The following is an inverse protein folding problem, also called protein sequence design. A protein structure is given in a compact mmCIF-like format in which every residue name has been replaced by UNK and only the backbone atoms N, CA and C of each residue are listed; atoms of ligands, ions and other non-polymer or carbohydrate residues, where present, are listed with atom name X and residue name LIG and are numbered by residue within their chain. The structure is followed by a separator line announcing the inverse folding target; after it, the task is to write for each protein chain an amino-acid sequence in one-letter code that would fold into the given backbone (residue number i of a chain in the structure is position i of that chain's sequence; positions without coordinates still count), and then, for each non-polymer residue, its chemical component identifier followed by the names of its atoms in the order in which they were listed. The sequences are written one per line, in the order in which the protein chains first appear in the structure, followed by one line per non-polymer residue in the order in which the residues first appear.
data_IF_393021698923
#
_entry.id   IF_393021698923
#
_cell.length_a   1.000
_cell.length_b   1.000
_cell.length_c   1.000
_cell.angle_alpha   90.00
_cell.angle_beta   90.00
_cell.angle_gamma   90.00
#
_symmetry.space_group_name_H-M   'P 1'
#
loop_
_entity.id
_entity.type
_entity.pdbx_description
1 polymer ?
#
# COMPACT_ATOMS: atom_id res chain seq x y z
N UNK A 1 18.57 -20.38 -62.31
CA UNK A 1 18.24 -21.68 -61.24
C UNK A 1 19.89 -22.35 -61.27
N UNK A 2 20.20 -22.15 -59.94
CA UNK A 2 21.81 -22.31 -59.25
C UNK A 2 22.47 -20.68 -59.72
N UNK A 3 22.52 -19.88 -58.73
CA UNK A 3 22.96 -20.00 -57.29
C UNK A 3 22.12 -18.94 -56.37
N UNK A 4 20.68 -19.59 -55.74
CA UNK A 4 20.45 -19.26 -54.22
C UNK A 4 21.64 -20.02 -53.62
N UNK A 5 22.20 -19.27 -52.09
CA UNK A 5 22.14 -20.52 -51.41
C UNK A 5 24.11 -20.34 -51.18
N UNK A 6 24.56 -18.48 -51.19
CA UNK A 6 25.92 -18.37 -50.53
C UNK A 6 26.14 -16.85 -50.43
N UNK A 7 25.72 -15.96 -50.04
CA UNK A 7 26.10 -15.61 -48.78
C UNK A 7 25.45 -15.29 -47.85
N UNK A 8 24.88 -15.60 -46.91
CA UNK A 8 24.26 -14.92 -45.59
C UNK A 8 25.45 -14.38 -44.99
N UNK A 9 25.25 -12.54 -44.88
CA UNK A 9 25.97 -12.04 -43.59
C UNK A 9 26.07 -10.36 -44.14
N UNK A 10 25.32 -9.51 -43.31
CA UNK A 10 25.77 -8.65 -43.13
C UNK A 10 24.91 -7.81 -42.83
N UNK A 11 24.10 -8.24 -41.33
CA UNK A 11 23.18 -7.02 -40.25
C UNK A 11 22.01 -6.70 -41.02
N UNK A 12 20.70 -6.49 -40.49
CA UNK A 12 20.63 -6.92 -39.24
C UNK A 12 20.94 -5.24 -38.70
N UNK A 13 20.18 -4.44 -39.04
CA UNK A 13 19.44 -3.11 -38.70
C UNK A 13 18.66 -3.30 -37.58
N UNK A 14 18.94 -3.77 -36.11
CA UNK A 14 17.63 -3.56 -35.20
C UNK A 14 17.65 -2.05 -34.99
N UNK A 15 16.43 -2.00 -35.54
CA UNK A 15 15.52 -0.34 -35.41
C UNK A 15 14.95 -0.57 -33.74
N UNK A 16 15.42 -1.39 -32.75
CA UNK A 16 15.59 -1.44 -31.67
C UNK A 16 15.17 0.25 -31.31
N UNK A 17 14.01 1.07 -30.96
CA UNK A 17 13.42 2.14 -30.86
C UNK A 17 13.63 2.13 -29.22
N UNK A 18 15.60 2.55 -29.19
CA UNK A 18 15.66 3.21 -27.92
C UNK A 18 15.14 4.35 -27.60
N UNK A 19 14.11 4.36 -28.26
CA UNK A 19 13.18 5.89 -27.54
C UNK A 19 13.49 6.50 -26.05
N UNK A 20 14.76 7.23 -26.08
CA UNK A 20 15.00 7.85 -24.96
C UNK A 20 14.07 8.76 -24.77
N UNK A 21 13.20 8.73 -23.65
CA UNK A 21 12.41 9.56 -23.04
C UNK A 21 13.24 10.69 -22.53
N UNK A 22 13.16 12.13 -22.68
CA UNK A 22 13.52 12.94 -22.50
C UNK A 22 13.18 13.22 -20.99
N UNK A 23 14.01 13.64 -19.96
CA UNK A 23 14.45 13.75 -18.62
C UNK A 23 12.68 14.62 -18.08
N UNK A 24 12.50 15.49 -18.87
CA UNK A 24 11.50 16.72 -18.58
C UNK A 24 10.13 15.90 -19.07
N UNK A 25 9.80 14.86 -19.93
CA UNK A 25 8.62 13.94 -20.13
C UNK A 25 8.06 13.46 -19.00
N UNK A 26 7.07 13.86 -18.34
CA UNK A 26 6.12 13.77 -17.15
C UNK A 26 5.35 13.21 -17.99
N UNK A 27 6.05 11.56 -18.24
CA UNK A 27 5.32 10.49 -17.53
C UNK A 27 4.09 10.25 -16.85
N UNK A 28 2.86 9.76 -17.19
CA UNK A 28 1.78 10.00 -16.50
C UNK A 28 2.52 8.21 -15.93
N UNK A 29 3.01 7.88 -14.71
CA UNK A 29 3.10 7.26 -14.23
C UNK A 29 1.95 6.65 -13.06
N UNK A 30 1.07 5.40 -13.69
CA UNK A 30 0.75 4.79 -12.38
C UNK A 30 0.87 5.47 -10.87
N UNK A 31 0.32 5.28 -9.98
CA UNK A 31 0.38 5.26 -8.51
C UNK A 31 1.28 4.47 -8.26
N UNK A 32 1.83 4.72 -7.24
CA UNK A 32 3.39 3.82 -6.98
C UNK A 32 2.83 2.39 -6.42
N UNK A 33 1.26 1.83 -6.03
CA UNK A 33 0.35 0.98 -5.32
C UNK A 33 0.69 0.44 -6.28
N UNK A 34 -0.09 1.15 -7.50
CA UNK A 34 -0.25 0.03 -8.85
C UNK A 34 0.99 -0.79 -9.20
N UNK A 35 2.07 0.05 -9.53
CA UNK A 35 3.28 -0.54 -9.82
C UNK A 35 4.28 -1.88 -9.21
N UNK A 36 4.03 -1.32 -7.87
CA UNK A 36 5.06 -2.48 -7.06
C UNK A 36 4.55 -3.33 -6.03
N UNK A 37 2.91 -3.10 -6.18
CA UNK A 37 2.00 -3.96 -4.62
C UNK A 37 1.36 -4.68 -5.65
N UNK A 38 1.08 -6.27 -5.21
CA UNK A 38 -0.23 -7.08 -5.69
C UNK A 38 -1.42 -6.42 -5.02
N UNK A 39 -2.71 -6.39 -5.38
CA UNK A 39 -3.69 -5.86 -4.60
C UNK A 39 -4.27 -6.82 -4.01
N UNK A 40 -5.00 -6.66 -3.10
CA UNK A 40 -5.60 -7.80 -2.19
C UNK A 40 -6.95 -6.59 -1.15
N UNK A 41 -7.93 -7.30 -1.78
CA UNK A 41 -9.05 -6.53 -0.94
C UNK A 41 -10.21 -7.87 -0.03
N UNK A 42 -10.33 -7.23 0.95
CA UNK A 42 -11.43 -7.76 1.82
C UNK A 42 -12.94 -6.86 1.41
N UNK A 43 -13.80 -7.48 2.03
CA UNK A 43 -15.26 -6.44 2.39
C UNK A 43 -14.94 -5.19 3.18
N UNK A 44 -14.39 -5.30 3.99
CA UNK A 44 -14.00 -3.98 4.56
C UNK A 44 -12.59 -3.14 4.74
N UNK A 45 -11.68 -4.10 4.37
CA UNK A 45 -9.91 -3.88 4.19
C UNK A 45 -9.97 -4.11 2.85
N UNK A 46 -8.14 -3.16 2.62
CA UNK A 46 -7.24 -4.19 1.62
C UNK A 46 -6.11 -4.65 2.69
N UNK A 47 -5.18 -5.08 1.40
CA UNK A 47 -3.91 -5.13 1.66
C UNK A 47 -2.86 -5.32 0.54
N UNK A 48 -1.90 -4.94 0.43
CA UNK A 48 -1.19 -4.61 -0.96
C UNK A 48 -0.14 -4.81 -0.46
N UNK A 49 0.41 -6.13 -1.32
CA UNK A 49 1.36 -6.93 -0.88
C UNK A 49 2.95 -6.61 -1.91
N UNK A 50 3.94 -6.30 -1.88
CA UNK A 50 5.11 -5.73 -2.09
C UNK A 50 5.97 -7.15 -2.22
N UNK A 51 7.09 -7.10 -3.40
CA UNK A 51 8.03 -8.21 -3.13
C UNK A 51 8.73 -8.61 -2.12
N UNK A 52 9.02 -7.46 -1.43
CA UNK A 52 9.72 -7.59 -0.17
C UNK A 52 8.98 -7.90 1.08
N UNK A 53 8.07 -8.54 1.24
CA UNK A 53 6.78 -8.78 1.80
C UNK A 53 6.48 -7.81 2.80
N UNK A 54 6.41 -6.63 2.49
CA UNK A 54 5.80 -5.41 2.86
C UNK A 54 4.62 -5.46 2.78
N UNK A 55 3.56 -5.01 3.53
CA UNK A 55 2.20 -5.03 3.28
C UNK A 55 2.11 -3.91 4.02
N UNK A 56 0.91 -3.25 2.84
CA UNK A 56 0.09 -1.95 3.06
C UNK A 56 -1.09 -2.11 3.40
N UNK A 57 -1.60 -1.76 4.78
CA UNK A 57 -3.21 -2.00 4.96
C UNK A 57 -4.22 -1.09 5.22
N UNK A 58 -5.20 -0.81 4.53
CA UNK A 58 -5.94 0.22 4.75
C UNK A 58 -7.47 -0.44 4.90
N UNK A 59 -8.23 0.96 4.46
CA UNK A 59 -9.49 0.47 4.87
C UNK A 59 -10.04 -0.05 2.97
N UNK A 60 -10.97 -0.30 3.25
CA UNK A 60 -11.19 -0.73 1.01
C UNK A 60 -12.40 0.27 1.18
N UNK A 61 -12.41 0.97 0.02
CA UNK A 61 -13.29 2.26 -0.72
C UNK A 61 -15.16 1.63 -0.39
N UNK A 62 -15.34 0.41 -0.14
CA UNK A 62 -16.66 0.13 0.24
C UNK A 62 -16.87 0.11 1.69
N UNK A 63 -15.81 0.11 2.66
CA UNK A 63 -16.27 0.08 4.19
C UNK A 63 -17.26 1.64 3.81
N UNK A 64 -17.98 0.88 5.22
CA UNK A 64 -18.85 1.85 5.97
C UNK A 64 -18.32 3.12 6.40
N UNK A 65 -17.73 3.03 6.89
CA UNK A 65 -16.73 4.39 7.31
C UNK A 65 -16.78 5.66 5.85
N UNK A 66 -16.22 4.21 5.10
CA UNK A 66 -16.07 5.29 3.42
C UNK A 66 -17.37 5.95 2.95
N UNK A 67 -18.35 4.89 2.88
CA UNK A 67 -19.21 5.12 2.53
C UNK A 67 -20.30 5.90 3.20
N UNK A 68 -20.30 6.40 4.46
CA UNK A 68 -20.76 6.83 5.65
C UNK A 68 -21.19 8.31 5.25
N UNK A 69 -21.95 9.03 4.85
CA UNK A 69 -22.16 10.69 4.98
C UNK A 69 -21.56 11.34 6.29
N UNK A 70 -21.96 10.64 7.83
CA UNK A 70 -21.19 10.85 8.81
C UNK A 70 -19.73 11.47 8.97
N UNK A 71 -19.64 12.33 9.66
CA UNK A 71 -17.73 12.74 10.26
C UNK A 71 -17.39 11.91 10.74
N UNK A 72 -16.09 11.92 10.52
CA UNK A 72 -15.17 11.64 11.83
C UNK A 72 -14.95 12.29 12.45
N UNK A 73 -15.36 11.78 13.72
CA UNK A 73 -15.50 11.99 15.46
C UNK A 73 -13.74 12.56 15.71
N UNK A 74 -13.85 11.29 15.74
CA UNK A 74 -12.33 10.52 16.29
C UNK A 74 -11.39 9.64 16.02
N UNK A 75 -10.08 9.15 16.15
CA UNK A 75 -9.46 8.39 15.46
C UNK A 75 -9.01 8.00 16.93
N UNK A 76 -9.01 6.80 17.25
CA UNK A 76 -7.88 6.28 18.42
C UNK A 76 -7.04 4.99 17.91
N UNK A 77 -5.72 4.92 18.14
CA UNK A 77 -4.55 4.16 17.97
C UNK A 77 -4.30 3.37 18.81
N UNK A 78 -4.68 2.14 18.83
CA UNK A 78 -4.61 1.02 20.05
C UNK A 78 -3.09 0.50 20.15
N UNK A 79 -2.18 0.86 19.43
CA UNK A 79 -0.93 0.35 19.49
C UNK A 79 0.38 1.01 19.09
N UNK A 80 -0.46 2.52 19.54
CA UNK A 80 0.36 3.82 19.66
C UNK A 80 1.93 3.38 20.37
N UNK A 81 1.85 3.04 21.46
CA UNK A 81 3.27 3.15 22.59
C UNK A 81 4.31 2.12 21.88
N UNK A 82 3.96 1.07 21.20
CA UNK A 82 5.11 0.26 20.75
C UNK A 82 5.72 0.15 19.71
N UNK A 83 5.56 1.30 18.83
CA UNK A 83 6.42 1.36 17.66
C UNK A 83 7.87 1.84 17.98
N UNK A 84 8.46 0.86 18.73
CA UNK A 84 10.16 0.56 18.62
C UNK A 84 10.49 1.75 18.05
N UNK A 85 10.97 2.71 18.14
CA UNK A 85 12.22 4.23 17.27
C UNK A 85 13.55 3.08 17.11
N UNK A 86 14.17 3.45 15.98
CA UNK A 86 15.80 3.29 15.79
C UNK A 86 16.23 2.17 14.92
N UNK A 87 17.25 1.89 14.11
CA UNK A 87 17.92 1.44 12.91
C UNK A 87 18.17 0.10 13.82
N UNK A 88 18.51 -0.22 14.58
CA UNK A 88 18.79 -1.68 15.47
C UNK A 88 17.83 -2.25 15.88
N UNK A 89 16.38 -1.64 16.25
CA UNK A 89 15.33 -2.46 16.72
C UNK A 89 15.13 -3.55 16.25
N UNK A 90 15.43 -5.00 16.85
CA UNK A 90 15.16 -6.28 15.93
C UNK A 90 13.84 -6.43 16.61
N UNK A 91 12.95 -6.54 15.80
CA UNK A 91 11.45 -6.92 16.94
C UNK A 91 10.38 -5.70 16.90
N UNK A 92 9.91 -4.92 15.65
CA UNK A 92 8.52 -4.08 15.87
C UNK A 92 7.77 -5.01 16.53
N UNK A 93 6.77 -4.39 16.69
CA UNK A 93 4.94 -4.86 17.28
C UNK A 93 4.55 -5.86 16.72
N UNK A 94 4.66 -7.06 17.15
CA UNK A 94 4.42 -8.28 16.87
C UNK A 94 2.91 -8.50 16.71
N UNK A 95 2.24 -8.15 15.44
CA UNK A 95 0.83 -8.34 15.35
C UNK A 95 0.45 -9.72 14.40
N UNK A 96 -1.16 -10.37 14.43
CA UNK A 96 -1.72 -11.08 14.39
C UNK A 96 -2.44 -10.37 13.24
N UNK A 97 -3.16 -10.90 11.94
CA UNK A 97 -4.21 -9.99 10.95
C UNK A 97 -5.75 -9.73 11.94
N UNK A 98 -5.93 -10.64 12.33
CA UNK A 98 -7.11 -9.69 13.73
C UNK A 98 -6.72 -8.90 14.78
N UNK A 99 -5.48 -8.52 14.96
CA UNK A 99 -5.18 -7.49 15.80
C UNK A 99 -5.86 -5.93 15.64
N UNK A 100 -6.56 -5.44 16.58
CA UNK A 100 -7.34 -4.13 16.14
C UNK A 100 -6.10 -2.99 16.49
N UNK A 101 -5.89 -2.53 15.24
CA UNK A 101 -4.88 -1.63 14.80
C UNK A 101 -5.43 0.13 15.22
N UNK A 102 -7.06 0.26 14.84
CA UNK A 102 -7.34 1.72 15.34
C UNK A 102 -9.36 1.45 16.08
N UNK A 103 -9.57 2.65 16.52
CA UNK A 103 -11.13 2.43 16.64
C UNK A 103 -10.98 4.19 15.94
N UNK A 104 -12.33 3.88 14.64
CA UNK A 104 -12.92 4.76 14.50
C UNK A 104 -13.86 5.60 14.71
N UNK A 105 -14.15 6.32 15.34
CA UNK A 105 -15.96 6.99 15.62
C UNK A 105 -16.23 7.75 15.15
N UNK A 106 -17.51 8.00 14.53
CA UNK A 106 -18.48 8.77 14.19
C UNK A 106 -19.00 9.55 14.40
N UNK A 107 -19.03 10.82 14.10
CA UNK A 107 -20.60 12.02 14.89
C UNK A 107 -21.84 11.13 14.72
N UNK A 108 -22.39 10.77 14.25
CA UNK A 108 -23.46 9.56 14.27
C UNK A 108 -23.56 8.45 15.92
N UNK A 109 -22.33 8.78 16.50
CA UNK A 109 -22.26 7.64 17.70
C UNK A 109 -21.47 5.85 17.05
N UNK A 110 -21.41 5.93 15.80
CA UNK A 110 -21.48 4.51 15.56
C UNK A 110 -19.52 4.81 15.78
N UNK A 111 -19.05 3.24 16.10
CA UNK A 111 -17.87 3.01 16.12
C UNK A 111 -17.18 2.07 15.50
N UNK A 112 -16.25 2.33 14.53
CA UNK A 112 -15.29 0.84 13.75
C UNK A 112 -13.86 0.69 13.96
N UNK A 113 -13.92 -1.14 14.02
CA UNK A 113 -12.90 -1.76 14.55
C UNK A 113 -12.19 -1.63 13.26
N UNK A 114 -10.52 -1.71 13.35
CA UNK A 114 -9.84 -1.62 12.29
C UNK A 114 -8.81 -2.35 12.52
N UNK A 115 -8.49 -3.55 11.55
CA UNK A 115 -7.62 -4.49 12.03
C UNK A 115 -6.31 -5.05 10.76
N UNK A 116 -5.43 -5.41 11.50
CA UNK A 116 -3.93 -5.13 11.03
C UNK A 116 -4.16 -6.03 9.44
N UNK A 117 -5.05 -7.07 9.50
CA UNK A 117 -4.94 -8.11 8.34
C UNK A 117 -4.52 -8.55 7.45
N UNK A 118 -2.56 -8.55 8.40
CA UNK A 118 -1.97 -9.48 7.79
C UNK A 118 -1.14 -9.50 9.19
N UNK A 119 -0.16 -11.52 9.33
CA UNK A 119 0.33 -10.98 10.53
C UNK A 119 1.67 -10.81 9.97
N UNK A 120 2.33 -10.26 11.18
CA UNK A 120 4.22 -9.67 10.90
C UNK A 120 3.97 -8.71 11.79
N UNK A 121 5.49 -7.59 11.58
CA UNK A 121 5.67 -6.67 12.73
C UNK A 121 5.48 -5.62 11.93
N UNK A 122 4.72 -4.62 12.63
CA UNK A 122 4.16 -3.03 12.59
C UNK A 122 6.20 -2.90 12.28
N UNK A 123 5.49 -1.82 11.17
CA UNK A 123 7.05 -1.08 10.40
C UNK A 123 6.01 0.38 10.58
N UNK A 124 5.35 0.79 10.80
CA UNK A 124 4.60 2.15 10.40
C UNK A 124 2.97 2.15 11.04
N UNK A 125 2.42 2.88 11.57
CA UNK A 125 1.59 3.33 11.88
C UNK A 125 1.18 4.99 11.04
N UNK A 126 -0.09 4.62 10.30
CA UNK A 126 -0.48 6.26 10.26
C UNK A 126 -0.78 7.51 11.45
N UNK A 127 0.59 7.90 11.83
CA UNK A 127 -0.34 8.79 12.89
C UNK A 127 -1.09 10.15 12.18
N UNK A 128 -0.93 10.50 10.50
CA UNK A 128 -0.97 11.39 10.25
C UNK A 128 -2.65 11.77 10.25
N UNK A 129 -3.09 10.55 10.29
CA UNK A 129 -4.90 10.39 10.37
C UNK A 129 -5.02 11.01 11.69
N UNK A 130 -4.92 11.45 12.93
CA UNK A 130 -5.22 12.52 14.03
C UNK A 130 -5.46 13.41 13.73
N UNK A 131 -4.52 14.34 12.28
CA UNK A 131 -4.10 15.52 12.27
C UNK A 131 -5.31 15.52 11.24
N UNK A 132 -5.65 14.97 10.07
CA UNK A 132 -6.36 14.73 9.14
C UNK A 132 -7.13 13.80 8.64
N UNK A 133 -7.95 13.34 9.35
CA UNK A 133 -8.86 12.19 9.55
C UNK A 133 -9.83 12.08 8.43
N UNK A 134 -10.05 13.25 7.27
CA UNK A 134 -10.89 12.88 6.05
C UNK A 134 -9.85 12.07 4.83
N UNK A 135 -8.56 11.65 5.53
CA UNK A 135 -7.87 11.02 4.58
C UNK A 135 -8.30 9.29 4.52
N UNK A 136 -9.02 8.88 5.47
CA UNK A 136 -9.28 7.58 5.33
C UNK A 136 -10.54 7.67 4.70
N UNK A 137 -11.77 8.75 4.21
CA UNK A 137 -12.35 8.45 3.87
C UNK A 137 -12.08 9.36 1.77
N UNK A 138 -11.16 10.11 1.85
CA UNK A 138 -11.09 10.83 0.58
C UNK A 138 -9.94 9.89 -0.13
N UNK A 139 -8.91 9.58 0.79
CA UNK A 139 -7.43 8.80 0.05
C UNK A 139 -7.54 7.63 0.57
N UNK A 140 -8.43 6.78 1.03
CA UNK A 140 -8.40 5.21 1.79
C UNK A 140 -6.55 4.72 1.44
N UNK A 141 -7.20 4.18 -0.14
CA UNK A 141 -5.82 3.48 -0.60
C UNK A 141 -4.20 4.37 -0.45
N UNK A 142 -3.81 5.50 -0.34
CA UNK A 142 -3.05 6.10 -0.71
C UNK A 142 -2.41 7.17 0.77
N UNK A 143 -3.05 8.16 1.11
CA UNK A 143 -2.96 8.81 2.51
C UNK A 143 -3.59 8.82 3.42
N UNK A 144 -4.71 7.85 3.01
CA UNK A 144 -5.14 7.11 4.35
C UNK A 144 -5.08 5.66 5.23
N UNK A 145 -4.03 5.07 4.39
CA UNK A 145 -3.60 4.00 4.59
C UNK A 145 -3.56 3.93 6.31
N UNK A 146 -3.88 2.94 6.82
CA UNK A 146 -3.56 2.65 8.69
C UNK A 146 -2.55 2.11 8.89
N UNK A 147 -1.85 0.74 8.21
CA UNK A 147 -0.49 0.61 8.65
C UNK A 147 0.33 -0.01 7.72
N UNK A 148 2.02 -0.20 7.69
CA UNK A 148 2.40 -0.87 6.93
C UNK A 148 3.15 -2.05 7.46
N UNK A 149 2.89 -3.31 7.46
CA UNK A 149 3.48 -4.78 8.05
C UNK A 149 4.41 -5.08 7.72
N UNK A 150 5.56 -5.64 7.95
CA UNK A 150 6.89 -6.70 7.91
C UNK A 150 6.06 -8.23 7.80
N UNK A 151 6.62 -8.71 7.06
CA UNK A 151 5.74 -10.01 6.70
C UNK A 151 7.36 -10.98 8.00
N UNK A 152 6.93 -11.90 8.45
CA UNK A 152 7.80 -12.49 9.11
C UNK A 152 8.53 -13.54 7.98
N UNK A 153 9.82 -13.70 8.42
CA UNK A 153 10.86 -15.12 7.58
C UNK A 153 10.43 -15.88 8.36
N UNK A 154 9.97 -16.56 7.36
CA UNK A 154 10.30 -18.52 7.62
C UNK A 154 11.78 -19.12 8.00
#
# INVERSE_FOLDING_TARGET
MQQIEEQQQQQGQDQDDDLMIPLNVQARLGEFTDRYFVKSYSEHQYVFQHSNRLYLCGLNKNHPIVKSDSDIKEIEFTQKEQLVKGKKKKGGLKVKSNTVMLKVHLENGEVYEVLAGQDGYIIEMNENLQKNKQYLKQYPETKGFVCIIQGCRK
#
